data_IF_334165530426
#
_entry.id   IF_334165530426
#
_cell.length_a   1.000
_cell.length_b   1.000
_cell.length_c   1.000
_cell.angle_alpha   90.00
_cell.angle_beta   90.00
_cell.angle_gamma   90.00
#
_symmetry.space_group_name_H-M   'P 1'
#
loop_
_entity.id
_entity.type
_entity.pdbx_description
1 polymer ?
#
# COMPACT_ATOMS: atom_id res chain seq x y z
N UNK A 1 -11.96 -4.44 6.90
CA UNK A 1 -12.12 -3.49 7.73
C UNK A 1 -13.23 -2.11 7.67
N UNK A 2 -13.21 -1.40 6.23
CA UNK A 2 -14.55 -0.52 6.16
C UNK A 2 -15.80 -1.12 6.74
N UNK A 3 -16.36 -2.26 6.28
CA UNK A 3 -17.35 -2.83 6.46
C UNK A 3 -17.82 -3.25 7.95
N UNK A 4 -16.40 -2.70 8.96
CA UNK A 4 -16.63 -3.48 10.46
C UNK A 4 -15.82 -2.33 11.15
N UNK A 5 -17.21 -1.17 10.93
CA UNK A 5 -16.64 0.56 11.49
C UNK A 5 -16.66 0.22 12.99
N UNK A 6 -17.41 -0.20 13.80
CA UNK A 6 -17.04 -0.30 15.14
C UNK A 6 -16.17 -0.81 15.52
N UNK A 7 -15.17 -1.43 15.14
CA UNK A 7 -13.86 -2.14 15.28
C UNK A 7 -12.88 -1.29 14.96
N UNK A 8 -12.96 -0.79 13.75
CA UNK A 8 -11.99 -0.54 12.75
C UNK A 8 -12.17 0.82 11.90
N UNK A 9 -12.92 1.54 12.90
CA UNK A 9 -13.43 2.82 12.22
C UNK A 9 -11.74 4.05 11.78
N UNK A 10 -10.86 4.03 12.73
CA UNK A 10 -9.43 4.69 12.74
C UNK A 10 -8.71 4.09 11.88
N UNK A 11 -8.58 2.41 12.02
CA UNK A 11 -7.61 1.86 10.68
C UNK A 11 -8.47 2.03 9.59
N UNK A 12 -9.70 1.87 9.57
CA UNK A 12 -9.91 2.35 7.87
C UNK A 12 -10.05 3.37 7.37
N UNK A 13 -10.44 4.57 7.76
CA UNK A 13 -10.00 5.99 7.90
C UNK A 13 -8.28 6.21 7.55
N UNK A 14 -7.28 5.83 8.74
CA UNK A 14 -5.89 6.61 8.09
C UNK A 14 -5.15 5.41 7.21
N UNK A 15 -5.47 3.73 7.05
CA UNK A 15 -5.01 2.75 6.45
C UNK A 15 -5.46 1.69 5.10
N UNK A 16 -6.94 1.84 5.24
CA UNK A 16 -7.76 1.61 3.72
C UNK A 16 -8.04 2.23 2.77
N UNK A 17 -7.52 2.01 1.76
CA UNK A 17 -7.57 2.84 0.71
C UNK A 17 -9.36 2.70 0.49
N UNK A 18 -10.64 3.85 0.08
CA UNK A 18 -11.53 3.67 -0.11
C UNK A 18 -11.96 2.99 -1.76
N UNK A 19 -11.77 1.87 -1.64
CA UNK A 19 -12.44 1.78 -3.06
C UNK A 19 -13.96 1.88 -3.80
N UNK A 20 -14.65 2.41 -2.87
CA UNK A 20 -15.80 3.18 -3.68
C UNK A 20 -16.14 3.49 -4.95
N UNK A 21 -15.13 4.40 -5.02
CA UNK A 21 -15.75 5.48 -6.47
C UNK A 21 -15.24 4.43 -7.62
N UNK A 22 -13.95 3.53 -7.74
CA UNK A 22 -13.63 2.64 -8.77
C UNK A 22 -14.71 1.48 -8.64
N UNK A 23 -15.32 0.99 -7.49
CA UNK A 23 -16.13 0.13 -7.31
C UNK A 23 -17.73 0.72 -8.44
N UNK A 24 -17.81 1.51 -7.80
CA UNK A 24 -19.19 1.98 -8.48
C UNK A 24 -18.38 2.27 -9.83
N UNK A 25 -17.77 2.36 -10.37
CA UNK A 25 -17.35 3.01 -11.92
C UNK A 25 -17.56 0.96 -12.76
N UNK A 26 -16.80 0.41 -12.24
CA UNK A 26 -17.34 -1.38 -13.08
C UNK A 26 -18.21 -1.65 -12.15
N UNK A 27 -19.23 -1.33 -11.49
CA UNK A 27 -20.41 -1.72 -10.98
C UNK A 27 -20.09 -3.17 -10.02
N UNK A 28 -18.97 -3.39 -9.18
CA UNK A 28 -18.74 -4.56 -8.73
C UNK A 28 -18.62 -3.88 -7.55
N UNK A 29 -18.60 -4.67 -6.16
CA UNK A 29 -18.26 -4.54 -5.25
C UNK A 29 -16.34 -5.46 -4.82
N UNK A 30 -15.87 -5.14 -3.33
CA UNK A 30 -14.62 -5.82 -3.32
C UNK A 30 -14.44 -6.87 -3.77
N UNK A 31 -15.47 -7.77 -3.32
CA UNK A 31 -15.31 -9.30 -3.45
C UNK A 31 -15.28 -9.59 -4.96
N UNK A 32 -16.39 -9.10 -5.74
CA UNK A 32 -17.01 -9.40 -7.54
C UNK A 32 -15.38 -8.84 -8.01
N UNK A 33 -14.50 -7.57 -7.37
CA UNK A 33 -13.97 -6.75 -8.28
C UNK A 33 -12.31 -8.12 -8.20
N UNK A 34 -12.29 -8.32 -6.71
CA UNK A 34 -10.84 -9.27 -7.28
C UNK A 34 -11.23 -10.13 -7.90
N UNK A 35 -12.57 -11.00 -7.64
CA UNK A 35 -12.66 -12.57 -8.25
C UNK A 35 -12.62 -11.84 -10.05
N UNK A 36 -12.92 -10.77 -10.44
CA UNK A 36 -13.04 -10.15 -11.82
C UNK A 36 -11.25 -9.92 -12.30
N UNK A 37 -10.40 -9.63 -11.23
CA UNK A 37 -9.08 -9.21 -11.68
C UNK A 37 -8.42 -10.69 -12.00
N UNK A 38 -8.91 -12.03 -10.89
CA UNK A 38 -8.29 -12.85 -11.09
C UNK A 38 -8.87 -13.81 -12.61
N UNK A 39 -9.66 -13.42 -13.04
CA UNK A 39 -10.47 -13.84 -14.32
C UNK A 39 -9.81 -13.20 -15.34
N UNK A 40 -9.54 -11.68 -14.87
CA UNK A 40 -9.18 -11.47 -16.19
C UNK A 40 -7.34 -11.76 -16.36
N UNK A 41 -6.82 -11.87 -15.20
CA UNK A 41 -5.58 -12.33 -15.41
C UNK A 41 -5.39 -13.78 -15.56
N UNK A 42 -6.32 -14.58 -15.74
CA UNK A 42 -6.09 -15.99 -15.84
C UNK A 42 -6.40 -15.77 -17.42
N UNK A 43 -7.07 -15.07 -18.09
CA UNK A 43 -7.72 -14.85 -19.55
C UNK A 43 -5.98 -13.70 -20.45
N UNK A 44 -5.26 -13.73 -19.48
CA UNK A 44 -4.37 -12.19 -19.72
C UNK A 44 -3.16 -12.84 -21.12
N UNK A 45 -3.70 -11.80 -22.06
CA UNK A 45 -2.72 -12.12 -23.59
C UNK A 45 -0.98 -11.85 -23.17
N UNK A 46 -0.57 -12.19 -23.93
CA UNK A 46 0.83 -11.89 -23.99
C UNK A 46 1.01 -10.48 -24.39
N UNK A 47 0.48 -9.93 -25.56
CA UNK A 47 0.53 -8.60 -25.42
C UNK A 47 -0.68 -8.02 -25.37
N UNK A 48 -1.22 -7.13 -24.18
CA UNK A 48 -2.28 -6.85 -23.84
C UNK A 48 -2.49 -5.22 -24.45
N UNK A 49 -3.60 -4.90 -24.35
CA UNK A 49 -4.23 -3.53 -25.23
C UNK A 49 -3.93 -2.35 -24.87
N UNK A 50 -3.54 -1.52 -24.57
CA UNK A 50 -3.53 0.03 -23.25
C UNK A 50 -4.94 -0.31 -22.75
N UNK A 51 -6.18 -0.25 -23.53
CA UNK A 51 -7.70 -0.48 -22.89
C UNK A 51 -7.75 -1.80 -21.82
N UNK A 52 -7.23 -3.26 -22.33
CA UNK A 52 -6.79 -4.11 -21.12
C UNK A 52 -6.37 -3.96 -19.86
N UNK A 53 -4.94 -2.86 -19.81
CA UNK A 53 -4.24 -2.43 -19.14
C UNK A 53 -5.37 -1.48 -18.24
N UNK A 54 -5.43 -0.45 -18.88
CA UNK A 54 -6.52 0.33 -17.86
C UNK A 54 -7.48 -0.28 -17.32
N UNK A 55 -8.79 -0.64 -17.90
CA UNK A 55 -9.47 -1.88 -17.11
C UNK A 55 -8.86 -2.51 -16.63
N UNK A 56 -8.02 -3.37 -16.20
CA UNK A 56 -7.44 -4.30 -14.73
C UNK A 56 -6.39 -2.94 -13.96
N UNK A 57 -6.41 -2.25 -14.69
CA UNK A 57 -6.21 -0.99 -13.39
C UNK A 57 -7.21 -0.57 -12.68
N UNK A 58 -8.21 -0.44 -13.23
CA UNK A 58 -9.65 0.15 -12.87
C UNK A 58 -10.14 -0.74 -11.99
N UNK A 59 -9.96 -2.11 -11.93
CA UNK A 59 -10.88 -3.53 -11.19
C UNK A 59 -9.39 -3.35 -10.13
N UNK A 60 -8.94 -3.68 -10.44
CA UNK A 60 -7.82 -3.44 -8.95
C UNK A 60 -8.12 -2.69 -8.49
N UNK A 61 -8.15 -1.31 -8.78
CA UNK A 61 -8.91 -0.09 -7.40
C UNK A 61 -10.21 -0.51 -6.68
N UNK A 62 -10.74 -1.11 -7.60
CA UNK A 62 -11.96 -1.56 -6.95
C UNK A 62 -12.14 -2.37 -6.26
N UNK A 63 -11.05 -3.65 -6.24
CA UNK A 63 -10.32 -4.23 -5.51
C UNK A 63 -9.96 -4.04 -4.20
N UNK A 64 -9.77 -3.29 -4.16
CA UNK A 64 -8.60 -2.10 -3.24
C UNK A 64 -7.59 -2.21 -3.36
N UNK A 65 -6.99 -2.58 -4.48
CA UNK A 65 -5.32 -3.14 -4.47
C UNK A 65 -4.87 -1.95 -5.45
N UNK A 66 -4.84 -0.83 -4.24
CA UNK A 66 -4.05 0.31 -5.38
C UNK A 66 -2.68 0.28 -6.00
N UNK A 67 -1.64 -0.49 -5.23
CA UNK A 67 -0.51 -1.20 -5.68
C UNK A 67 -0.45 -2.14 -6.80
N UNK A 68 -1.23 -2.97 -6.83
CA UNK A 68 -1.41 -3.59 -8.47
C UNK A 68 -1.79 -2.79 -9.43
N UNK A 69 -3.18 -1.74 -9.17
CA UNK A 69 -2.87 -1.17 -10.28
C UNK A 69 -2.22 0.08 -10.65
N UNK A 70 -1.55 0.65 -9.63
CA UNK A 70 -0.31 1.29 -9.85
C UNK A 70 0.83 0.52 -10.91
N UNK A 71 0.96 -0.40 -10.77
CA UNK A 71 1.85 -1.68 -11.28
C UNK A 71 1.15 -1.40 -13.17
N UNK A 72 -0.13 -1.86 -13.14
CA UNK A 72 -0.61 -1.48 -14.54
C UNK A 72 -0.82 -0.03 -14.93
N UNK A 73 -0.80 1.11 -14.49
CA UNK A 73 -0.24 2.16 -14.33
C UNK A 73 0.82 2.45 -15.51
N UNK A 74 2.25 1.77 -14.43
CA UNK A 74 3.51 2.00 -15.57
C UNK A 74 3.52 1.48 -16.14
N UNK A 75 3.17 0.70 -16.79
CA UNK A 75 3.19 -0.23 -17.89
C UNK A 75 2.31 0.39 -19.03
N UNK A 76 1.55 1.17 -18.85
CA UNK A 76 1.34 2.40 -19.78
C UNK A 76 1.74 3.19 -20.20
N UNK A 77 1.93 3.27 -21.77
CA UNK A 77 3.10 4.68 -22.41
C UNK A 77 2.00 5.77 -21.97
N UNK A 78 3.36 6.69 -21.60
CA UNK A 78 2.18 8.25 -20.81
C UNK A 78 1.33 8.67 -21.50
N UNK A 79 1.37 8.73 -23.40
CA UNK A 79 0.10 8.57 -23.97
C UNK A 79 -1.32 7.91 -23.21
N UNK A 80 -1.40 7.15 -23.16
CA UNK A 80 -2.26 5.85 -22.99
C UNK A 80 -3.06 6.19 -21.11
N UNK A 81 -2.19 6.70 -20.72
CA UNK A 81 -2.60 7.00 -18.77
C UNK A 81 -3.29 8.21 -18.92
N UNK A 82 -4.81 7.87 -19.43
CA UNK A 82 -5.64 8.73 -19.43
C UNK A 82 -7.21 8.52 -19.16
N UNK A 83 -8.24 8.78 -19.32
CA UNK A 83 -10.12 8.69 -18.53
C UNK A 83 -9.84 7.77 -19.36
N UNK A 84 -10.34 6.74 -19.74
CA UNK A 84 -11.37 5.45 -20.46
C UNK A 84 -12.14 5.13 -19.83
N UNK A 85 -13.51 4.25 -20.07
CA UNK A 85 -14.13 3.87 -19.87
C UNK A 85 -14.78 3.26 -18.31
N UNK A 86 -15.10 4.59 -17.74
CA UNK A 86 -15.50 4.64 -15.61
C UNK A 86 -13.92 4.59 -15.22
N UNK A 87 -12.51 4.91 -15.75
CA UNK A 87 -11.69 5.21 -15.25
C UNK A 87 -11.61 6.61 -15.19
N UNK A 88 -12.35 7.13 -14.45
CA UNK A 88 -12.89 9.30 -14.29
C UNK A 88 -11.30 9.48 -13.95
N UNK A 89 -11.54 11.34 -14.12
CA UNK A 89 -10.52 12.21 -14.32
C UNK A 89 -10.43 11.86 -12.69
N UNK A 90 -10.87 12.09 -11.71
CA UNK A 90 -10.08 11.73 -10.36
C UNK A 90 -9.50 10.31 -10.13
N UNK A 91 -9.80 9.44 -10.65
CA UNK A 91 -8.80 8.10 -10.73
C UNK A 91 -7.72 8.10 -11.58
N UNK A 92 -7.93 8.92 -12.47
CA UNK A 92 -6.35 9.06 -13.48
C UNK A 92 -5.80 9.69 -12.19
N UNK A 93 -6.37 10.66 -11.68
CA UNK A 93 -5.56 11.87 -11.02
C UNK A 93 -4.47 11.17 -9.67
N UNK A 94 -5.07 9.69 -9.02
CA UNK A 94 -4.78 9.12 -7.67
C UNK A 94 -3.69 8.08 -8.63
N UNK A 95 -4.12 7.49 -9.49
CA UNK A 95 -2.82 6.62 -10.19
C UNK A 95 -1.90 7.81 -11.05
N UNK A 96 -1.86 9.18 -11.34
CA UNK A 96 -0.76 9.83 -11.24
C UNK A 96 0.32 10.27 -10.11
N UNK A 97 -0.56 10.75 -9.08
CA UNK A 97 -0.27 10.77 -7.67
C UNK A 97 0.65 9.35 -6.88
N UNK A 98 0.44 8.47 -7.68
CA UNK A 98 0.41 7.26 -6.61
C UNK A 98 2.22 6.86 -7.52
N UNK A 99 2.11 7.65 -8.71
CA UNK A 99 3.71 6.96 -9.68
C UNK A 99 4.79 7.79 -8.95
N UNK A 100 4.77 8.40 -7.70
CA UNK A 100 5.51 9.34 -7.17
C UNK A 100 5.65 9.79 -5.20
N UNK A 101 4.37 8.70 -4.91
CA UNK A 101 3.86 9.16 -3.99
C UNK A 101 5.36 8.08 -2.84
N UNK A 102 5.66 8.79 -1.75
CA UNK A 102 6.86 8.36 -1.07
C UNK A 102 6.58 7.24 0.03
N UNK A 103 6.53 5.74 -0.69
CA UNK A 103 6.08 4.75 -0.23
C UNK A 103 6.91 3.40 -0.63
N UNK A 104 7.44 2.59 -0.01
CA UNK A 104 7.98 1.60 -0.49
C UNK A 104 7.13 0.57 -1.49
N UNK A 105 5.90 0.38 -1.16
CA UNK A 105 4.99 0.25 -2.18
C UNK A 105 5.01 0.13 -3.45
N UNK A 106 5.06 1.91 -3.47
CA UNK A 106 4.90 2.78 -5.09
C UNK A 106 6.60 2.71 -5.16
N UNK A 107 7.26 3.74 -5.17
CA UNK A 107 8.56 3.70 -5.51
C UNK A 107 9.26 2.14 -5.48
N UNK A 108 8.87 1.23 -4.82
CA UNK A 108 10.31 0.10 -4.82
C UNK A 108 9.05 -0.95 -5.56
N UNK A 109 7.94 -1.45 -4.64
CA UNK A 109 7.61 -2.79 -4.85
C UNK A 109 6.88 -2.55 -6.60
N UNK A 110 5.86 -2.03 -6.58
CA UNK A 110 5.33 -1.41 -7.86
C UNK A 110 6.28 -1.11 -9.23
N UNK A 111 7.19 -0.77 -8.81
CA UNK A 111 7.95 -0.53 -9.99
C UNK A 111 8.92 -1.47 -10.23
N UNK A 112 9.29 -2.25 -9.11
CA UNK A 112 10.09 -3.58 -9.52
C UNK A 112 9.04 -4.72 -10.12
N UNK A 113 8.42 -4.71 -9.77
CA UNK A 113 6.83 -5.83 -10.85
C UNK A 113 6.72 -5.20 -11.94
N UNK A 114 6.30 -3.86 -12.42
CA UNK A 114 6.53 -3.33 -13.70
C UNK A 114 7.36 -3.65 -14.63
N UNK A 115 8.58 -3.30 -14.16
CA UNK A 115 10.13 -3.51 -15.21
C UNK A 115 10.07 -5.02 -15.65
N UNK A 116 10.34 -6.36 -14.88
CA UNK A 116 10.14 -7.65 -15.45
C UNK A 116 8.96 -7.60 -16.22
N UNK A 117 7.85 -7.22 -16.18
CA UNK A 117 6.62 -7.04 -16.82
C UNK A 117 5.43 -8.21 -15.97
N UNK A 118 6.06 -8.26 -14.35
CA UNK A 118 4.55 -8.48 -13.55
C UNK A 118 3.52 -7.82 -13.65
N UNK A 119 2.15 -8.10 -13.73
CA UNK A 119 0.78 -7.38 -13.24
C UNK A 119 0.43 -7.44 -12.40
N UNK A 120 0.93 -7.82 -11.62
CA UNK A 120 0.31 -7.34 -9.51
C UNK A 120 1.86 -7.24 -8.76
N UNK A 121 1.70 -6.85 -7.79
CA UNK A 121 2.31 -7.13 -6.44
C UNK A 121 1.29 -7.98 -5.03
N UNK A 122 1.75 -9.13 -4.38
CA UNK A 122 1.11 -9.34 -3.61
C UNK A 122 1.11 -8.87 -1.81
N UNK A 123 0.22 -8.70 -1.56
CA UNK A 123 0.05 -8.14 -0.43
C UNK A 123 0.40 -8.93 1.23
N UNK A 124 1.47 -9.20 1.48
CA UNK A 124 1.93 -10.28 2.32
C UNK A 124 2.08 -9.47 3.69
N UNK A 125 0.89 -8.56 4.54
CA UNK A 125 0.84 -8.06 5.95
C UNK A 125 -0.75 -8.26 5.59
N UNK A 126 -0.76 -8.67 7.02
CA UNK A 126 -2.22 -9.40 7.64
C UNK A 126 -2.74 -8.61 8.69
N UNK A 127 -1.87 -7.79 9.29
CA UNK A 127 -2.08 -7.07 10.37
C UNK A 127 -3.27 -6.30 10.42
N UNK A 128 -4.25 -7.29 11.14
CA UNK A 128 -5.48 -6.93 12.01
C UNK A 128 -5.29 -5.44 13.15
N UNK A 129 -5.41 -4.51 12.56
CA UNK A 129 -5.40 -3.35 13.98
C UNK A 129 -6.50 -3.48 14.74
N UNK A 130 -7.06 -3.75 15.62
CA UNK A 130 -8.01 -3.70 16.80
C UNK A 130 -8.06 -2.28 17.44
N UNK A 131 -8.32 -1.21 17.17
CA UNK A 131 -8.70 0.15 17.58
C UNK A 131 -9.40 0.00 19.08
N UNK A 132 -8.67 -0.06 20.76
CA UNK A 132 -9.09 0.37 21.82
C UNK A 132 -9.72 1.85 22.10
N UNK A 133 -10.31 2.40 22.64
CA UNK A 133 -10.40 3.65 23.18
C UNK A 133 -9.51 3.52 24.14
N UNK A 134 -8.60 4.25 23.92
CA UNK A 134 -7.50 4.41 25.41
C UNK A 134 -7.37 5.50 25.37
N UNK A 135 -7.02 6.23 26.73
CA UNK A 135 -6.72 7.23 27.41
C UNK A 135 -5.24 7.35 26.90
N UNK A 136 -4.40 8.29 25.57
CA UNK A 136 -3.67 8.20 25.18
C UNK A 136 -2.16 9.09 26.55
N UNK A 137 -2.65 9.55 27.36
CA UNK A 137 -1.99 10.32 28.17
C UNK A 137 -1.85 8.99 29.67
N UNK A 138 -2.24 8.29 29.81
CA UNK A 138 -2.44 7.60 31.25
C UNK A 138 -1.85 5.80 30.37
N UNK A 139 -2.14 5.68 29.02
CA UNK A 139 -0.80 4.74 28.21
C UNK A 139 0.41 4.99 28.07
N UNK A 140 0.62 6.22 28.11
CA UNK A 140 1.95 6.87 27.43
C UNK A 140 2.72 6.83 28.51
N UNK A 141 1.77 7.13 29.88
CA UNK A 141 2.99 7.13 31.12
C UNK A 141 2.95 5.49 31.79
N UNK A 142 2.24 4.78 31.63
CA UNK A 142 2.48 3.63 31.72
C UNK A 142 3.16 2.75 30.90
N UNK A 143 3.82 2.47 29.89
CA UNK A 143 4.68 2.48 28.75
C UNK A 143 5.76 3.38 29.22
N UNK A 144 6.00 4.40 29.59
CA UNK A 144 7.30 4.91 29.92
C UNK A 144 8.27 4.40 31.28
N UNK A 145 6.99 4.29 32.07
CA UNK A 145 7.05 3.82 33.73
C UNK A 145 7.48 2.35 33.53
N UNK A 146 6.96 1.43 31.98
CA UNK A 146 7.29 0.14 32.12
C UNK A 146 8.68 0.13 31.45
N UNK A 147 8.96 1.11 30.79
CA UNK A 147 10.38 1.16 29.91
C UNK A 147 11.50 1.54 30.72
N UNK A 148 11.34 2.03 32.22
CA UNK A 148 12.36 2.66 32.83
C UNK A 148 12.96 1.44 33.44
N UNK A 149 13.62 0.78 32.68
CA UNK A 149 14.17 -0.23 33.49
C UNK A 149 15.59 -0.55 32.69
N UNK A 150 16.23 -1.35 34.03
CA UNK A 150 18.18 -1.94 33.50
C UNK A 150 18.07 -2.13 31.88
N UNK A 151 17.40 -2.93 31.31
CA UNK A 151 17.38 -3.39 30.16
C UNK A 151 17.08 -2.53 28.99
N UNK A 152 16.05 -1.91 29.16
CA UNK A 152 16.10 -0.75 27.96
C UNK A 152 17.17 0.38 28.47
N UNK A 153 17.81 1.15 29.89
CA UNK A 153 19.10 1.85 30.03
C UNK A 153 20.26 1.07 29.08
N UNK A 154 20.55 -0.42 28.98
CA UNK A 154 21.45 -1.48 28.31
C UNK A 154 21.40 -0.75 26.77
N UNK A 155 20.29 -0.88 26.41
CA UNK A 155 19.60 -1.42 24.86
C UNK A 155 19.89 0.46 24.40
N UNK A 156 19.62 1.83 25.28
CA UNK A 156 19.73 2.76 24.54
C UNK A 156 21.08 2.82 24.51
N UNK A 157 22.10 2.26 25.57
CA UNK A 157 23.63 3.02 25.59
C UNK A 157 24.23 2.20 24.61
N UNK A 158 24.18 0.70 24.21
CA UNK A 158 24.08 0.08 22.94
C UNK A 158 24.21 0.63 21.43
N UNK A 159 22.87 1.80 21.31
CA UNK A 159 22.12 1.81 20.32
C UNK A 159 23.19 3.36 20.27
N UNK A 160 23.62 4.03 21.06
CA UNK A 160 23.85 5.16 21.11
C UNK A 160 25.89 5.25 20.80
N UNK A 161 26.00 3.84 21.36
CA UNK A 161 27.01 2.95 20.14
C UNK A 161 27.32 3.23 18.95
N UNK A 162 26.09 2.52 18.21
CA UNK A 162 26.27 2.28 17.16
C UNK A 162 25.44 3.11 16.31
N UNK A 163 24.87 4.29 16.65
CA UNK A 163 24.99 5.51 15.82
C UNK A 163 26.04 6.74 15.52
N UNK A 164 27.20 6.26 17.09
CA UNK A 164 28.05 7.43 16.92
C UNK A 164 28.96 6.50 16.03
N UNK A 165 29.07 5.51 15.85
CA UNK A 165 29.67 4.88 14.35
C UNK A 165 29.07 4.22 13.11
N UNK A 166 28.17 5.55 12.79
CA UNK A 166 27.54 5.33 11.59
C UNK A 166 27.98 6.45 10.13
N UNK A 167 28.56 7.18 11.04
CA UNK A 167 29.41 8.40 10.10
C UNK A 167 30.81 7.47 9.56
N UNK A 168 31.62 6.83 10.07
CA UNK A 168 32.89 6.21 10.22
C UNK A 168 32.49 4.95 8.51
N UNK A 169 33.69 4.52 8.23
CA UNK A 169 33.74 3.40 7.49
C UNK A 169 33.91 1.98 8.44
N UNK A 170 33.64 1.25 8.46
CA UNK A 170 33.03 -0.05 9.23
C UNK A 170 32.43 0.02 10.43
N UNK A 171 32.23 1.78 10.80
CA UNK A 171 31.94 1.75 12.22
C UNK A 171 30.30 0.72 12.91
N UNK A 172 29.96 0.32 11.93
CA UNK A 172 28.79 -0.41 12.48
C UNK A 172 28.95 -2.06 12.43
N UNK A 173 30.21 -2.36 11.99
CA UNK A 173 30.68 -4.04 12.14
C UNK A 173 31.67 -3.87 12.91
N UNK A 174 32.92 -2.89 13.59
CA UNK A 174 33.32 -3.17 14.30
C UNK A 174 33.71 -3.00 15.56
N UNK A 175 32.00 -2.96 15.75
CA UNK A 175 31.67 -2.40 17.23
C UNK A 175 31.42 -4.04 18.50
#
# INVERSE_FOLDING_TARGET
MRRQGERHAEAAEAYCCDPAAAGNAVGLDVTAADAEAERMLADWPATPSAAQRRRLALVFLAAGEPASATVQWFRLPAAERRVDQGLTIELVAYLQAHLTRKSETELIAAQLAARPGLERVWSVDDQSFVGAPVDEWAYGEAIERAWDNPANKARIAADQALQAGTGQPYGLLDM
#
